data_IF_386200663207
#
_entry.id   IF_386200663207
#
_cell.length_a   1.000
_cell.length_b   1.000
_cell.length_c   1.000
_cell.angle_alpha   90.00
_cell.angle_beta   90.00
_cell.angle_gamma   90.00
#
_symmetry.space_group_name_H-M   'P 1'
#
loop_
_entity.id
_entity.type
_entity.pdbx_description
1 polymer ?
#
# COMPACT_ATOMS: atom_id res chain seq x y z
N UNK A 1 17.11 22.75 9.82
CA UNK A 1 19.05 22.61 10.27
C UNK A 1 19.50 22.73 8.94
N UNK A 2 20.30 23.95 9.22
CA UNK A 2 21.40 24.21 7.72
C UNK A 2 22.39 23.07 7.61
N UNK A 3 22.57 21.89 7.72
CA UNK A 3 23.30 20.67 7.37
C UNK A 3 22.07 19.17 7.93
N UNK A 4 21.63 18.92 7.38
CA UNK A 4 21.60 17.59 7.62
C UNK A 4 22.68 16.34 7.94
N UNK A 5 22.38 16.00 8.67
CA UNK A 5 23.18 14.08 9.13
C UNK A 5 22.92 13.98 7.82
N UNK A 6 24.14 13.44 8.05
CA UNK A 6 24.46 11.86 6.64
C UNK A 6 23.23 10.99 6.71
N UNK A 7 22.53 10.96 5.82
CA UNK A 7 21.79 9.73 6.19
C UNK A 7 22.64 8.33 6.28
N UNK A 8 22.23 7.39 7.04
CA UNK A 8 22.81 5.87 7.07
C UNK A 8 23.07 5.37 5.76
N UNK A 9 24.02 4.76 5.46
CA UNK A 9 24.55 3.85 4.11
C UNK A 9 22.89 2.99 3.75
N UNK A 10 22.38 1.80 4.68
CA UNK A 10 21.35 1.52 4.24
C UNK A 10 19.90 2.34 5.11
N UNK A 11 19.24 3.28 4.06
CA UNK A 11 18.16 3.70 4.70
C UNK A 11 17.02 4.26 3.75
N UNK A 12 15.70 4.58 4.20
CA UNK A 12 14.96 5.03 3.37
C UNK A 12 14.73 6.47 4.25
N UNK A 13 14.62 7.46 3.42
CA UNK A 13 14.95 9.40 3.19
C UNK A 13 13.84 9.60 2.96
N UNK A 14 13.19 10.90 4.11
CA UNK A 14 12.19 11.59 3.67
C UNK A 14 12.51 12.84 4.05
N UNK A 15 11.88 13.64 2.79
CA UNK A 15 12.31 15.09 2.57
C UNK A 15 10.95 15.33 4.18
N UNK A 16 11.77 16.35 4.91
CA UNK A 16 10.74 16.69 5.93
C UNK A 16 10.70 18.41 5.59
N UNK A 17 9.43 19.31 5.94
CA UNK A 17 9.27 20.56 5.90
C UNK A 17 8.72 20.93 7.05
N UNK A 18 9.35 21.89 7.40
CA UNK A 18 8.31 22.52 8.86
C UNK A 18 7.48 23.42 8.54
N UNK A 19 7.59 23.78 7.54
CA UNK A 19 6.16 24.99 6.69
C UNK A 19 5.94 24.27 5.85
N UNK A 20 4.44 23.87 5.57
CA UNK A 20 3.43 23.57 4.84
C UNK A 20 3.41 24.41 3.52
N UNK A 21 3.66 24.07 2.27
CA UNK A 21 3.45 24.80 1.04
C UNK A 21 2.22 24.78 0.77
N UNK A 22 1.56 26.11 -0.10
CA UNK A 22 0.52 26.12 -0.25
C UNK A 22 -0.34 24.96 -1.74
N UNK A 23 1.29 24.78 -2.48
CA UNK A 23 0.97 24.63 -3.61
C UNK A 23 0.65 23.24 -3.46
N UNK A 24 0.03 22.08 -4.70
CA UNK A 24 -0.20 20.82 -4.77
C UNK A 24 0.85 20.75 -6.01
N UNK A 25 1.78 19.24 -6.25
CA UNK A 25 2.43 18.81 -6.99
C UNK A 25 1.24 18.91 -8.67
N UNK A 26 1.51 19.47 -9.81
CA UNK A 26 0.49 18.73 -10.70
C UNK A 26 1.47 18.13 -11.93
N UNK A 27 0.64 17.08 -12.26
CA UNK A 27 1.02 16.40 -13.68
C UNK A 27 0.45 14.37 -13.67
N UNK A 28 0.86 14.62 -14.60
CA UNK A 28 0.50 12.79 -14.75
C UNK A 28 1.66 11.84 -14.03
N UNK A 29 0.92 11.14 -12.84
CA UNK A 29 2.56 9.94 -12.27
C UNK A 29 2.88 9.14 -13.21
N UNK A 30 4.12 8.86 -13.61
CA UNK A 30 4.58 8.14 -13.98
C UNK A 30 5.83 7.14 -13.32
N UNK A 31 5.68 6.39 -13.83
CA UNK A 31 6.13 4.87 -12.73
C UNK A 31 7.66 4.37 -13.68
N UNK A 32 8.76 4.38 -13.17
CA UNK A 32 9.42 3.99 -14.10
C UNK A 32 9.32 2.12 -14.23
N UNK A 33 10.20 1.40 -15.12
CA UNK A 33 10.34 0.07 -15.43
C UNK A 33 11.58 -0.82 -14.27
N UNK A 34 10.78 -0.61 -13.23
CA UNK A 34 12.20 -0.67 -11.64
C UNK A 34 11.02 -2.30 -10.87
N UNK A 35 11.59 -3.26 -10.26
CA UNK A 35 10.95 -4.69 -9.88
C UNK A 35 9.87 -3.36 -8.52
N UNK A 36 10.89 -2.63 -8.06
CA UNK A 36 10.36 -1.42 -7.04
C UNK A 36 8.66 -1.11 -7.37
N UNK A 37 8.85 -1.03 -8.21
CA UNK A 37 7.52 0.12 -8.56
C UNK A 37 6.29 -0.63 -9.16
N UNK A 38 6.86 -2.02 -9.84
CA UNK A 38 6.27 -2.95 -10.87
C UNK A 38 4.78 -2.74 -10.36
N UNK A 39 3.75 -2.59 -11.17
CA UNK A 39 2.16 -2.63 -11.30
C UNK A 39 2.00 -2.09 -9.50
N UNK A 40 2.38 -1.26 -9.52
CA UNK A 40 2.12 -0.08 -7.93
C UNK A 40 1.08 1.35 -8.57
N UNK A 41 -0.10 1.65 -8.31
CA UNK A 41 -0.98 2.34 -8.69
C UNK A 41 -0.39 3.58 -7.50
N UNK A 42 0.17 4.47 -8.33
CA UNK A 42 0.44 5.61 -7.82
C UNK A 42 -0.64 7.24 -8.01
N UNK A 43 -1.83 6.45 -8.53
CA UNK A 43 -2.24 7.54 -9.15
C UNK A 43 -3.22 8.03 -7.94
N UNK A 44 -3.07 7.91 -7.13
CA UNK A 44 -4.37 8.40 -5.90
C UNK A 44 -3.08 9.37 -5.29
N UNK A 45 -1.87 9.60 -5.68
CA UNK A 45 -1.00 10.09 -4.57
C UNK A 45 -1.57 11.49 -5.11
N UNK A 46 -1.14 12.84 -3.67
CA UNK A 46 -1.37 13.82 -3.46
C UNK A 46 -0.26 14.20 -2.60
N UNK A 47 0.56 14.93 -3.48
CA UNK A 47 1.62 16.08 -2.83
C UNK A 47 1.87 17.13 -3.12
N UNK A 48 2.47 18.01 -1.95
CA UNK A 48 2.56 19.19 -1.99
C UNK A 48 4.11 19.64 -2.91
N UNK A 49 3.96 20.73 -3.08
CA UNK A 49 5.14 20.92 -4.11
C UNK A 49 6.35 21.42 -3.19
N UNK A 50 7.31 20.79 -2.78
CA UNK A 50 8.11 21.42 -1.65
C UNK A 50 9.42 21.34 -2.41
N UNK A 51 10.73 22.01 -1.84
CA UNK A 51 11.74 21.86 -2.04
C UNK A 51 12.67 20.36 -2.58
N UNK A 52 13.13 20.68 -3.62
CA UNK A 52 13.68 18.93 -4.02
C UNK A 52 15.05 18.48 -3.91
N UNK A 53 14.96 17.45 -3.40
CA UNK A 53 16.62 16.76 -3.28
C UNK A 53 17.25 16.98 -4.72
N UNK A 54 18.04 17.37 -4.88
CA UNK A 54 18.83 17.15 -6.20
C UNK A 54 19.39 15.89 -6.65
N UNK A 55 19.41 14.95 -7.82
CA UNK A 55 19.33 13.83 -8.16
C UNK A 55 21.29 13.90 -8.83
N UNK A 56 21.98 12.67 -7.71
CA UNK A 56 23.16 12.55 -8.26
C UNK A 56 23.51 11.62 -8.93
N UNK A 57 24.97 11.75 -10.19
CA UNK A 57 25.35 11.04 -10.62
C UNK A 57 25.10 9.32 -10.20
N UNK A 58 24.25 8.28 -10.85
CA UNK A 58 24.12 7.10 -10.34
C UNK A 58 22.59 6.78 -9.68
N UNK A 59 22.28 8.28 -9.33
CA UNK A 59 20.82 8.00 -9.00
C UNK A 59 20.04 7.26 -9.88
N UNK A 60 18.56 6.31 -10.09
CA UNK A 60 18.08 5.59 -10.55
C UNK A 60 16.16 6.36 -10.14
N UNK A 61 15.80 7.46 -10.65
CA UNK A 61 14.50 7.43 -10.86
C UNK A 61 13.81 6.02 -10.88
N UNK A 62 12.61 6.32 -9.51
CA UNK A 62 11.26 5.33 -9.39
C UNK A 62 10.17 6.00 -10.86
N UNK A 63 9.87 7.21 -9.24
CA UNK A 63 8.74 7.57 -9.56
C UNK A 63 8.96 9.07 -10.22
N UNK A 64 7.69 9.67 -11.15
CA UNK A 64 7.97 11.07 -11.99
C UNK A 64 6.23 11.33 -11.81
N UNK A 65 6.50 13.11 -11.18
CA UNK A 65 4.81 13.77 -11.61
C UNK A 65 5.04 14.62 -12.56
N UNK A 66 4.40 14.85 -14.02
CA UNK A 66 5.54 15.58 -14.62
C UNK A 66 6.85 15.60 -14.80
N UNK A 67 7.47 16.98 -14.56
CA UNK A 67 8.61 16.96 -14.63
C UNK A 67 9.69 16.69 -13.32
N UNK A 68 8.63 16.54 -12.50
CA UNK A 68 9.75 16.06 -11.64
C UNK A 68 9.58 14.56 -10.54
N UNK A 69 10.95 14.32 -10.07
CA UNK A 69 11.03 12.84 -9.57
C UNK A 69 10.27 13.18 -8.13
N UNK A 70 9.49 11.96 -7.73
CA UNK A 70 9.24 11.88 -7.03
C UNK A 70 9.57 11.08 -5.93
N UNK A 71 10.11 10.11 -6.15
CA UNK A 71 10.79 8.77 -5.18
C UNK A 71 12.04 8.11 -6.36
N UNK A 72 13.28 8.30 -5.96
CA UNK A 72 14.37 7.57 -6.85
C UNK A 72 15.11 6.53 -5.55
N UNK A 73 16.00 5.51 -5.84
CA UNK A 73 16.74 4.93 -5.39
C UNK A 73 18.51 5.46 -5.80
N UNK A 74 19.11 5.62 -4.75
CA UNK A 74 20.71 6.01 -4.85
C UNK A 74 21.94 4.94 -3.77
N UNK A 75 22.27 4.19 -5.37
CA UNK A 75 22.76 3.04 -5.27
C UNK A 75 24.82 3.46 -5.56
N UNK A 76 25.10 4.00 -4.67
CA UNK A 76 26.39 4.60 -4.56
C UNK A 76 27.44 4.25 -3.55
N UNK A 77 28.09 3.69 -3.88
CA UNK A 77 29.53 3.62 -3.29
C UNK A 77 29.32 2.84 -1.84
N UNK A 78 28.05 1.40 -1.89
CA UNK A 78 27.96 0.45 -0.70
C UNK A 78 27.09 1.80 0.20
N UNK A 79 26.06 2.57 -0.56
CA UNK A 79 24.73 3.06 0.43
C UNK A 79 23.36 2.52 -1.01
N UNK A 80 22.54 2.53 -0.04
CA UNK A 80 21.36 1.62 -0.62
C UNK A 80 20.56 2.33 -0.15
N UNK A 81 19.61 3.57 -0.56
CA UNK A 81 18.97 4.81 0.03
C UNK A 81 17.57 4.69 -0.54
N UNK A 82 16.53 4.44 -0.59
CA UNK A 82 15.26 5.15 -1.30
C UNK A 82 15.19 6.27 -0.42
N UNK A 83 14.70 7.31 -1.75
CA UNK A 83 14.51 8.64 -1.11
C UNK A 83 13.17 9.02 -1.86
N UNK A 84 12.84 9.79 -1.44
CA UNK A 84 10.95 10.51 -0.95
C UNK A 84 11.39 11.58 -1.24
N UNK A 85 11.34 12.24 -2.45
CA UNK A 85 11.78 13.92 -2.91
C UNK A 85 10.36 14.57 -2.48
N UNK A 86 9.20 14.34 -1.64
CA UNK A 86 8.18 15.05 -1.46
C UNK A 86 8.17 15.00 0.05
N UNK A 87 7.13 15.78 0.70
CA UNK A 87 7.07 15.34 2.01
C UNK A 87 5.99 14.72 2.41
N UNK A 88 6.03 13.48 3.40
CA UNK A 88 5.61 12.17 3.27
C UNK A 88 4.49 12.85 4.61
N UNK A 89 4.43 13.49 5.38
CA UNK A 89 3.97 13.44 6.53
C UNK A 89 2.87 14.82 6.18
N UNK A 90 2.92 15.41 5.02
CA UNK A 90 1.99 16.48 4.73
C UNK A 90 0.92 16.45 3.44
N UNK A 91 1.42 15.12 2.83
CA UNK A 91 0.87 14.12 1.87
C UNK A 91 -0.27 13.48 2.31
N UNK A 92 -0.83 12.49 1.18
CA UNK A 92 -1.67 11.45 1.32
C UNK A 92 -0.67 10.12 1.23
N UNK A 93 0.35 9.96 1.30
CA UNK A 93 0.93 8.74 1.27
C UNK A 93 0.87 7.58 1.58
N UNK A 94 0.32 7.77 2.96
CA UNK A 94 0.31 6.95 3.78
C UNK A 94 -1.48 5.96 3.57
N UNK A 95 -2.14 6.19 2.87
CA UNK A 95 -2.81 6.22 2.40
C UNK A 95 -2.86 5.46 1.20
N UNK A 96 -1.64 5.79 0.52
CA UNK A 96 -2.01 4.93 -0.75
C UNK A 96 -1.29 3.46 -0.84
N UNK A 97 -1.95 2.47 -1.27
CA UNK A 97 -1.43 1.05 -0.84
C UNK A 97 -0.26 0.65 -1.55
N UNK A 98 0.60 1.72 -2.65
CA UNK A 98 1.83 1.53 -3.72
C UNK A 98 3.05 2.01 -2.65
N UNK A 99 2.72 3.30 -1.77
CA UNK A 99 3.84 3.39 -0.70
C UNK A 99 4.07 2.65 0.03
N UNK A 100 3.08 2.19 0.41
CA UNK A 100 3.34 0.56 1.61
C UNK A 100 4.14 0.00 1.10
N UNK A 101 3.82 -0.43 0.10
CA UNK A 101 3.99 -1.88 -0.86
C UNK A 101 5.44 -1.51 -1.24
N UNK A 102 5.76 -0.78 -2.05
CA UNK A 102 7.32 -0.17 -2.00
C UNK A 102 8.18 -0.30 -0.91
N UNK A 103 8.05 0.64 0.37
CA UNK A 103 8.81 0.25 1.35
C UNK A 103 8.94 -0.92 1.66
N UNK A 104 7.98 -1.63 1.67
CA UNK A 104 7.88 -3.35 1.77
C UNK A 104 9.01 -4.11 0.91
N UNK A 105 8.83 -3.80 -0.08
CA UNK A 105 9.98 -4.51 -1.14
C UNK A 105 10.94 -4.05 -1.13
N UNK A 106 11.46 -2.74 -1.18
CA UNK A 106 12.85 -2.28 -0.60
C UNK A 106 13.52 -2.73 0.80
N UNK A 107 12.24 -2.76 1.53
CA UNK A 107 13.02 -3.82 2.98
C UNK A 107 13.46 -5.48 2.62
N UNK A 108 12.18 -5.63 1.94
CA UNK A 108 12.52 -6.77 1.55
C UNK A 108 13.47 -7.16 0.59
N UNK A 109 14.21 -6.34 -0.40
CA UNK A 109 15.54 -6.56 -1.21
C UNK A 109 16.36 -5.49 -0.01
N UNK A 110 16.82 -5.27 0.63
CA UNK A 110 17.74 -5.60 1.70
C UNK A 110 17.91 -6.75 2.28
N UNK A 111 16.58 -7.30 3.20
CA UNK A 111 16.13 -8.58 3.82
C UNK A 111 16.69 -9.53 3.02
N UNK A 112 16.43 -9.77 1.44
CA UNK A 112 17.05 -11.45 0.63
C UNK A 112 18.63 -10.94 0.18
N UNK A 113 19.38 -10.14 0.97
CA UNK A 113 20.96 -9.57 0.63
C UNK A 113 21.49 -10.05 2.30
N UNK A 114 21.17 -10.27 3.29
CA UNK A 114 21.30 -10.52 4.60
C UNK A 114 21.50 -12.47 4.46
N UNK A 115 22.79 -12.40 4.65
CA UNK A 115 23.60 -13.91 5.14
C UNK A 115 22.83 -14.05 6.53
N UNK A 116 21.45 -15.19 6.76
CA UNK A 116 20.89 -15.11 8.00
C UNK A 116 20.12 -16.23 7.64
N UNK A 117 19.50 -16.87 9.29
CA UNK A 117 18.33 -17.50 9.19
C UNK A 117 17.25 -17.56 8.23
N UNK A 118 16.87 -18.22 7.69
CA UNK A 118 15.47 -17.84 6.88
C UNK A 118 14.59 -19.30 7.13
N UNK A 119 13.15 -18.96 7.34
CA UNK A 119 12.36 -20.03 7.52
C UNK A 119 11.09 -19.75 6.52
N UNK A 120 10.89 -20.47 5.47
CA UNK A 120 9.75 -20.90 4.66
C UNK A 120 9.11 -21.85 4.09
N UNK A 121 7.69 -21.69 3.34
CA UNK A 121 7.22 -23.20 3.23
C UNK A 121 7.17 -22.59 1.46
N UNK A 122 7.71 -24.19 0.73
CA UNK A 122 8.09 -23.53 -0.61
C UNK A 122 7.63 -25.16 -1.08
N UNK A 123 7.19 -24.50 -2.67
CA UNK A 123 6.77 -26.10 -3.49
C UNK A 123 8.03 -26.72 -4.08
N UNK A 124 7.30 -27.93 -4.17
CA UNK A 124 8.36 -29.53 -4.89
C UNK A 124 9.48 -27.98 -6.01
N UNK A 125 10.43 -28.63 -6.08
CA UNK A 125 11.30 -28.10 -6.91
C UNK A 125 11.48 -26.38 -7.25
N UNK A 126 10.60 -25.50 -6.14
CA UNK A 126 10.65 -24.37 -6.17
C UNK A 126 12.20 -24.01 -6.00
N UNK A 127 12.65 -22.85 -7.14
CA UNK A 127 14.28 -22.34 -6.88
C UNK A 127 14.29 -21.51 -5.94
N UNK A 128 15.36 -21.84 -4.82
CA UNK A 128 15.43 -20.98 -3.53
C UNK A 128 16.75 -20.20 -3.69
N UNK A 129 16.27 -18.83 -3.83
CA UNK A 129 17.22 -17.43 -3.50
C UNK A 129 17.79 -16.86 -1.97
N UNK A 130 18.89 -17.94 -1.71
CA UNK A 130 19.24 -17.40 -0.28
C UNK A 130 20.53 -16.55 -0.38
N UNK A 131 20.68 -15.90 0.47
CA UNK A 131 21.92 -14.79 0.58
C UNK A 131 22.92 -16.02 1.32
N UNK A 132 24.13 -15.68 0.49
CA UNK A 132 25.16 -17.01 1.05
C UNK A 132 26.32 -16.18 0.62
N UNK A 133 27.52 -16.42 1.63
CA UNK A 133 28.63 -16.16 1.24
C UNK A 133 29.33 -16.59 0.27
N UNK A 134 29.99 -15.29 -0.53
CA UNK A 134 30.31 -15.29 -1.77
C UNK A 134 31.75 -15.42 -1.59
N UNK A 135 32.89 -16.43 -1.75
CA UNK A 135 34.40 -16.14 -2.42
C UNK A 135 35.12 -16.95 -2.59
N UNK A 136 36.36 -17.31 -2.50
CA UNK A 136 37.00 -18.35 -2.98
C UNK A 136 37.30 -19.29 -2.07
N UNK A 137 37.10 -18.70 -0.94
CA UNK A 137 37.24 -19.62 0.28
C UNK A 137 35.88 -19.86 1.14
N UNK A 138 34.50 -19.43 0.59
CA UNK A 138 33.53 -19.75 1.02
C UNK A 138 32.81 -21.41 0.99
N UNK A 139 32.66 -21.83 2.20
CA UNK A 139 32.01 -22.85 1.45
C UNK A 139 30.84 -23.29 0.64
N UNK A 140 30.97 -24.82 0.27
CA UNK A 140 29.46 -24.92 -0.42
C UNK A 140 28.14 -24.65 0.50
N UNK A 141 27.31 -25.09 -0.62
CA UNK A 141 26.03 -25.06 0.31
C UNK A 141 25.30 -26.72 0.30
N UNK A 142 24.91 -26.92 1.53
CA UNK A 142 24.66 -28.34 1.90
C UNK A 142 23.19 -28.18 2.04
N UNK A 143 22.41 -29.11 1.43
CA UNK A 143 20.81 -29.30 1.59
C UNK A 143 20.42 -30.61 2.49
N UNK A 144 19.97 -30.82 3.52
CA UNK A 144 19.74 -31.41 4.64
C UNK A 144 18.29 -31.84 4.42
N UNK A 145 17.28 -33.44 3.97
CA UNK A 145 16.07 -33.37 4.73
C UNK A 145 16.48 -34.61 5.05
N UNK A 146 15.36 -35.98 5.81
CA UNK A 146 15.42 -36.73 6.38
C UNK A 146 16.06 -37.67 5.90
N UNK A 147 16.07 -37.78 4.81
CA UNK A 147 16.69 -38.98 3.91
C UNK A 147 17.99 -38.82 3.03
N UNK A 148 18.31 -37.85 2.37
CA UNK A 148 19.34 -36.93 1.76
C UNK A 148 19.97 -36.28 2.13
N UNK A 149 21.27 -36.17 2.24
CA UNK A 149 22.21 -34.83 1.66
C UNK A 149 22.33 -34.37 0.78
N UNK A 150 22.46 -33.52 0.21
CA UNK A 150 23.20 -33.38 -0.95
C UNK A 150 24.00 -31.73 -1.12
N UNK A 151 25.38 -31.71 -1.33
CA UNK A 151 26.51 -30.86 -1.76
C UNK A 151 26.40 -29.90 -2.78
N UNK A 152 26.30 -28.56 -2.87
CA UNK A 152 25.97 -28.12 -4.02
C UNK A 152 27.29 -26.98 -4.09
N UNK A 153 28.27 -27.14 -5.17
CA UNK A 153 29.07 -26.22 -4.99
C UNK A 153 28.31 -24.36 -5.36
N UNK A 154 29.37 -23.54 -5.26
CA UNK A 154 28.97 -22.18 -4.82
C UNK A 154 28.69 -22.07 -6.61
N UNK A 155 29.46 -22.38 -7.75
CA UNK A 155 28.91 -21.97 -9.06
C UNK A 155 27.28 -22.80 -9.66
N UNK A 156 26.84 -23.45 -8.67
CA UNK A 156 25.48 -24.08 -8.68
C UNK A 156 24.66 -23.23 -7.83
N UNK A 157 25.00 -22.60 -7.20
CA UNK A 157 23.54 -21.59 -5.72
C UNK A 157 22.40 -21.10 -6.25
N UNK A 158 22.75 -20.79 -7.76
CA UNK A 158 21.16 -19.88 -8.54
C UNK A 158 20.49 -21.08 -8.86
N UNK A 159 21.12 -22.36 -8.78
CA UNK A 159 20.36 -23.83 -9.36
C UNK A 159 19.85 -24.50 -8.07
N UNK A 160 20.09 -24.28 -7.06
CA UNK A 160 20.04 -24.56 -6.01
C UNK A 160 17.88 -24.63 -5.62
N UNK A 161 17.45 -26.04 -5.34
CA UNK A 161 15.89 -25.61 -5.54
C UNK A 161 15.69 -26.82 -4.35
N UNK A 162 13.61 -26.25 -3.67
CA UNK A 162 13.40 -27.34 -2.57
C UNK A 162 13.18 -28.67 -3.32
N UNK A 163 13.40 -29.71 -2.10
CA UNK A 163 12.99 -31.31 -2.68
C UNK A 163 12.20 -31.35 -3.22
N UNK A 164 12.02 -32.40 -3.88
CA UNK A 164 11.00 -33.29 -5.05
C UNK A 164 10.30 -34.20 -3.62
N UNK A 165 10.62 -34.23 -2.64
CA UNK A 165 9.55 -34.55 -1.48
C UNK A 165 9.19 -33.75 -0.50
N UNK A 166 8.08 -33.74 0.33
CA UNK A 166 7.13 -33.76 0.88
C UNK A 166 8.09 -33.58 2.34
N UNK A 167 7.78 -32.84 3.09
CA UNK A 167 8.82 -32.46 4.73
C UNK A 167 9.53 -31.25 5.25
N UNK A 168 10.18 -31.32 6.04
CA UNK A 168 11.45 -30.42 6.50
C UNK A 168 12.60 -30.40 5.45
N UNK A 169 13.35 -29.48 5.16
CA UNK A 169 14.31 -29.41 5.18
C UNK A 169 15.92 -28.49 5.32
N UNK A 170 16.45 -28.85 5.30
CA UNK A 170 17.96 -27.53 6.03
C UNK A 170 18.77 -26.88 4.88
N UNK A 171 19.08 -25.97 4.91
CA UNK A 171 19.85 -25.51 4.15
C UNK A 171 21.05 -24.92 4.85
N UNK A 172 23.06 -25.35 4.49
CA UNK A 172 23.85 -24.72 5.81
C UNK A 172 24.79 -24.62 4.88
N UNK A 173 25.66 -23.54 4.79
CA UNK A 173 27.05 -23.33 4.70
C UNK A 173 27.82 -23.34 5.47
N UNK A 174 28.90 -24.56 5.56
CA UNK A 174 29.82 -25.01 6.36
C UNK A 174 29.14 -25.23 7.61
N UNK A 175 29.36 -24.16 8.96
CA UNK A 175 28.45 -24.17 10.11
C UNK A 175 27.35 -23.65 9.90
N UNK A 176 27.09 -22.65 9.61
CA UNK A 176 25.98 -21.41 9.47
C UNK A 176 24.68 -22.08 9.14
N UNK A 177 23.69 -22.15 9.56
CA UNK A 177 22.32 -22.37 9.13
C UNK A 177 21.84 -21.55 8.36
N UNK A 178 21.12 -21.68 6.79
CA UNK A 178 21.19 -20.53 6.08
C UNK A 178 19.36 -20.35 6.00
N UNK A 179 18.78 -21.71 5.79
CA UNK A 179 17.30 -22.34 5.37
C UNK A 179 16.86 -23.08 6.53
N UNK A 180 15.74 -23.09 7.16
CA UNK A 180 14.77 -23.84 7.34
C UNK A 180 13.09 -23.86 6.62
N UNK A 181 13.06 -24.75 5.88
CA UNK A 181 12.31 -25.26 4.90
C UNK A 181 11.17 -26.05 5.40
N UNK A 182 9.93 -25.86 4.93
CA UNK A 182 9.01 -26.72 4.59
C UNK A 182 8.40 -27.13 3.16
N UNK A 183 9.06 -28.52 2.58
CA UNK A 183 8.10 -28.46 0.85
C UNK A 183 6.73 -29.35 0.93
N UNK A 184 6.19 -28.49 0.46
CA UNK A 184 4.88 -29.06 0.45
C UNK A 184 4.59 -29.40 -0.96
N UNK A 185 3.50 -30.33 -1.68
CA UNK A 185 2.97 -30.52 -3.22
C UNK A 185 1.70 -29.13 -3.68
N UNK A 186 1.98 -28.35 -3.71
CA UNK A 186 0.77 -27.71 -4.71
C UNK A 186 0.51 -28.26 -5.75
N UNK A 187 -0.98 -29.45 -5.34
CA UNK A 187 -1.55 -30.17 -6.67
C UNK A 187 -2.84 -28.73 -7.32
N UNK A 188 -2.44 -28.54 -8.18
CA UNK A 188 -2.80 -27.15 -8.84
C UNK A 188 -4.36 -28.00 -9.17
N UNK A 189 -4.57 -28.82 -9.59
CA UNK A 189 -6.04 -29.59 -9.73
C UNK A 189 -7.08 -29.52 -8.54
N UNK A 190 -6.52 -29.66 -7.34
CA UNK A 190 -7.59 -29.77 -5.92
C UNK A 190 -7.54 -28.28 -5.85
N UNK A 191 -7.05 -27.16 -6.14
CA UNK A 191 -7.23 -25.70 -6.02
C UNK A 191 -7.98 -25.10 -6.97
N UNK A 192 -8.45 -26.20 -7.99
CA UNK A 192 -9.36 -25.95 -9.26
C UNK A 192 -10.69 -25.82 -8.96
N UNK A 193 -10.98 -24.40 -8.39
CA UNK A 193 -12.34 -23.90 -8.13
C UNK A 193 -13.34 -23.76 -9.51
N UNK A 194 -12.67 -23.80 -11.00
CA UNK A 194 -13.64 -23.42 -11.92
C UNK A 194 -15.12 -24.39 -12.15
N UNK A 195 -14.95 -25.57 -11.74
CA UNK A 195 -16.14 -26.49 -11.43
C UNK A 195 -16.46 -26.96 -10.26
N UNK A 196 -16.21 -26.20 -8.96
CA UNK A 196 -16.66 -26.20 -7.63
C UNK A 196 -18.26 -25.52 -7.97
N UNK A 197 -19.09 -26.19 -6.82
CA UNK A 197 -19.93 -25.98 -6.81
C UNK A 197 -20.10 -24.58 -5.80
N UNK A 198 -20.34 -23.17 -5.64
CA UNK A 198 -20.63 -22.47 -5.25
C UNK A 198 -22.20 -22.64 -3.88
N UNK A 199 -21.26 -22.90 -2.53
CA UNK A 199 -22.25 -22.94 -1.23
C UNK A 199 -22.08 -21.70 -0.98
N UNK A 200 -22.90 -21.26 -1.43
CA UNK A 200 -23.31 -19.71 -0.23
C UNK A 200 -24.07 -20.04 0.48
N UNK A 201 -23.88 -20.17 1.83
CA UNK A 201 -24.76 -19.86 2.91
C UNK A 201 -25.04 -18.50 3.29
N UNK A 202 -24.81 -17.52 2.30
CA UNK A 202 -25.80 -16.07 2.41
C UNK A 202 -27.07 -16.34 2.04
N UNK A 203 -27.76 -16.87 1.58
CA UNK A 203 -29.19 -17.03 1.49
C UNK A 203 -29.59 -17.23 2.54
N UNK A 204 -28.78 -18.12 3.58
CA UNK A 204 -29.29 -18.73 4.53
C UNK A 204 -28.78 -18.05 6.01
N UNK A 205 -28.32 -16.81 6.21
CA UNK A 205 -28.35 -15.83 6.98
C UNK A 205 -29.33 -16.39 7.59
N UNK A 206 -29.79 -16.75 8.78
CA UNK A 206 -30.78 -16.88 9.48
C UNK A 206 -31.40 -15.64 9.69
N UNK A 207 -33.07 -15.55 9.67
CA UNK A 207 -33.95 -14.20 9.87
C UNK A 207 -33.66 -13.77 11.11
N UNK A 208 -32.78 -15.13 11.82
CA UNK A 208 -32.80 -14.88 13.63
C UNK A 208 -31.41 -13.91 13.90
N UNK A 209 -30.94 -13.96 12.75
CA UNK A 209 -29.80 -12.90 12.72
C UNK A 209 -29.92 -11.46 12.51
N UNK A 210 -30.98 -11.31 11.54
CA UNK A 210 -31.58 -10.21 11.46
C UNK A 210 -32.36 -9.35 12.44
N UNK A 211 -33.17 -10.30 13.18
CA UNK A 211 -34.13 -10.27 14.11
C UNK A 211 -33.24 -9.91 15.22
N UNK A 212 -31.52 -10.53 15.86
CA UNK A 212 -31.36 -10.60 16.89
C UNK A 212 -30.35 -8.39 16.39
N UNK A 213 -30.26 -8.07 15.37
CA UNK A 213 -29.67 -7.05 15.34
C UNK A 213 -30.67 -5.39 15.03
N UNK A 214 -31.77 -6.03 15.06
CA UNK A 214 -32.63 -5.20 14.80
C UNK A 214 -33.48 -5.26 15.66
N UNK A 215 -33.44 -3.55 16.87
CA UNK A 215 -34.17 -3.40 17.73
C UNK A 215 -35.17 -2.79 16.81
N UNK A 216 -36.43 -3.41 16.68
CA UNK A 216 -37.27 -2.28 16.39
C UNK A 216 -37.54 -1.22 17.13
N UNK A 217 -37.16 0.26 16.58
CA UNK A 217 -37.45 1.73 17.56
C UNK A 217 -39.15 2.08 17.99
N UNK A 218 -39.71 1.53 19.14
CA UNK A 218 -41.00 1.92 19.39
C UNK A 218 -41.61 2.76 19.67
N UNK A 219 -40.82 4.08 19.15
CA UNK A 219 -40.91 5.44 18.74
C UNK A 219 -41.00 5.62 16.99
N UNK A 220 -41.06 4.60 16.51
CA UNK A 220 -40.96 4.81 14.40
C UNK A 220 -42.35 5.67 14.49
N UNK A 221 -43.46 5.39 14.75
CA UNK A 221 -44.29 5.77 14.17
C UNK A 221 -44.59 7.28 14.75
N UNK A 222 -44.29 7.80 15.85
CA UNK A 222 -44.13 9.05 16.41
C UNK A 222 -43.34 10.07 15.67
N UNK A 223 -42.23 9.20 15.05
CA UNK A 223 -41.34 10.21 14.32
C UNK A 223 -41.82 10.23 13.17
N UNK A 224 -42.67 9.55 12.24
CA UNK A 224 -43.34 9.71 11.17
C UNK A 224 -44.33 11.03 11.09
N UNK A 225 -45.14 10.47 12.16
CA UNK A 225 -46.06 11.56 12.43
C UNK A 225 -45.63 12.84 12.11
N UNK A 226 -43.99 12.66 12.90
CA UNK A 226 -43.76 14.31 13.18
C UNK A 226 -43.24 14.82 12.12
N UNK A 227 -42.59 14.14 11.03
CA UNK A 227 -42.04 14.34 9.92
C UNK A 227 -43.06 14.67 9.01
N UNK A 228 -44.22 14.25 9.31
CA UNK A 228 -45.62 14.49 8.31
C UNK A 228 -45.99 15.70 8.72
N UNK A 229 -46.24 16.68 10.05
CA UNK A 229 -46.90 17.57 10.62
C UNK A 229 -45.78 18.53 10.14
N UNK A 230 -44.38 18.35 10.05
CA UNK A 230 -43.68 19.35 9.63
C UNK A 230 -43.51 19.71 8.45
N UNK A 231 -44.00 18.47 7.08
CA UNK A 231 -43.88 18.60 5.93
C UNK A 231 -45.05 19.45 5.50
N UNK A 232 -46.72 19.22 6.63
CA UNK A 232 -47.76 19.74 6.61
C UNK A 232 -47.51 21.24 6.81
N UNK A 233 -46.60 21.77 8.15
CA UNK A 233 -46.01 22.96 8.60
C UNK A 233 -45.53 23.56 7.10
N UNK A 234 -44.45 23.22 6.59
CA UNK A 234 -43.86 23.86 5.82
C UNK A 234 -44.89 23.86 4.58
N UNK A 235 -45.59 23.27 4.24
CA UNK A 235 -46.44 23.19 3.00
C UNK A 235 -47.35 24.55 3.19
N UNK A 236 -48.02 24.99 4.32
CA UNK A 236 -48.57 26.06 5.17
C UNK A 236 -48.07 27.17 5.13
N UNK A 237 -46.67 27.23 5.53
CA UNK A 237 -45.69 28.19 5.30
C UNK A 237 -45.49 28.88 4.31
N UNK A 238 -45.53 27.86 3.21
CA UNK A 238 -45.02 27.95 1.64
C UNK A 238 -46.23 28.94 1.02
N UNK A 239 -47.25 28.29 1.75
CA UNK A 239 -48.54 28.36 1.07
C UNK A 239 -49.35 30.06 1.24
N UNK A 240 -48.64 30.59 3.05
CA UNK A 240 -49.06 32.26 3.20
C UNK A 240 -48.60 33.11 2.34
N UNK A 241 -49.23 33.79 1.51
CA UNK A 241 -48.45 35.11 1.31
C UNK A 241 -48.74 36.21 2.12
N UNK A 242 -47.91 36.97 2.36
CA UNK A 242 -47.73 37.63 3.45
C UNK A 242 -48.65 38.99 2.98
N UNK A 243 -49.30 39.10 3.35
CA UNK A 243 -50.05 40.26 3.71
C UNK A 243 -49.06 41.94 3.49
N UNK A 244 -49.12 41.69 2.44
CA UNK A 244 -48.73 43.56 1.87
C UNK A 244 -49.33 44.65 2.63
N UNK A 245 -48.74 45.30 3.21
CA UNK A 245 -49.46 46.95 3.81
C UNK A 245 -50.14 47.60 2.87
N UNK A 246 -51.20 47.87 3.09
CA UNK A 246 -52.02 48.75 2.25
C UNK A 246 -50.98 50.13 1.18
N UNK A 247 -51.14 49.96 -0.67
CA UNK A 247 -50.29 51.47 -0.76
C UNK A 247 -51.40 52.48 -0.85
N UNK A 248 -51.43 53.40 0.17
CA UNK A 248 -52.03 54.55 0.03
C UNK A 248 -51.66 55.69 -0.56
N UNK A 249 -52.60 55.56 -2.12
CA UNK A 249 -52.49 56.42 -3.09
C UNK A 249 -53.39 57.37 -2.74
N UNK A 250 -52.67 58.71 -1.97
CA UNK A 250 -53.22 59.75 -2.43
C UNK A 250 -52.46 61.22 -2.28
N UNK A 251 -52.26 61.86 -3.07
CA UNK A 251 -52.37 63.51 -3.48
C UNK A 251 -51.31 64.08 -4.70
N UNK A 252 -51.79 64.12 -5.96
CA UNK A 252 -51.49 64.90 -6.76
C UNK A 252 -51.57 66.42 -6.35
N UNK A 253 -51.30 67.56 -6.97
CA UNK A 253 -51.55 68.73 -6.66
C UNK A 253 -50.90 70.17 -5.54
N UNK A 254 -50.38 70.77 -5.95
CA UNK A 254 -50.84 71.87 -5.98
C UNK A 254 -49.78 73.00 -6.70
N UNK A 255 -49.89 73.64 -8.17
CA UNK A 255 -48.94 74.61 -8.67
C UNK A 255 -48.89 75.83 -8.71
N UNK A 256 -47.95 76.35 -8.76
CA UNK A 256 -48.07 78.17 -8.75
C UNK A 256 -48.74 78.86 -7.65
N UNK A 257 -47.79 80.48 -7.86
CA UNK A 257 -47.28 80.90 -8.95
C UNK A 257 -45.58 81.05 -8.64
#
# INVERSE_FOLDING_TARGET
PLSPAAPPPISIVFSHQEQVPRFFLSGIISAAQHPLVADLDWQGLISRSTPSIPLIEGDRPLLWQGERTLIFLRETGGRRQLVFNFDVATSNAARVPAFVILIHRFANLIRSEKVALEQLNVEWHQHLSLAHLSGAEAPPLELRTSDQERTFPLSQARFLRAPDSHGFFEVSQGESLLLKGASNFAEVREADFSQAGSVSEIGALPDRIKERQTRDDPMRPLWILLLGAATILAWAFLKSPLNGPPRSADQQEVGTP
#
